data_IF_266956538388
#
_entry.id   IF_266956538388
#
_cell.length_a   1.000
_cell.length_b   1.000
_cell.length_c   1.000
_cell.angle_alpha   90.00
_cell.angle_beta   90.00
_cell.angle_gamma   90.00
#
_symmetry.space_group_name_H-M   'P 1'
#
loop_
_entity.id
_entity.type
_entity.pdbx_description
1 polymer ?
#
# COMPACT_ATOMS: atom_id res chain seq x y z
N UNK A 1 28.34 -6.22 20.06
CA UNK A 1 28.17 -5.07 21.17
C UNK A 1 26.69 -5.07 21.12
N UNK A 2 26.47 -5.08 22.63
CA UNK A 2 25.11 -4.76 22.93
C UNK A 2 24.79 -3.44 23.18
N UNK A 3 23.44 -2.39 22.42
CA UNK A 3 23.57 -1.18 22.57
C UNK A 3 23.24 -1.12 24.31
N UNK A 4 23.60 0.05 25.14
CA UNK A 4 23.27 0.22 26.52
C UNK A 4 21.80 0.55 26.92
N UNK A 5 21.63 0.38 27.99
CA UNK A 5 19.77 0.79 28.30
C UNK A 5 19.45 2.26 27.50
N UNK A 6 19.98 3.31 28.04
CA UNK A 6 19.54 4.54 27.47
C UNK A 6 19.47 4.89 26.16
N UNK A 7 20.25 3.89 25.00
CA UNK A 7 19.95 3.83 23.64
C UNK A 7 18.43 2.63 23.05
N UNK A 8 18.55 2.02 24.25
CA UNK A 8 17.04 0.85 23.99
C UNK A 8 16.07 1.52 24.60
N UNK A 9 16.02 2.98 25.45
CA UNK A 9 14.70 3.21 25.77
C UNK A 9 14.27 4.67 24.56
N UNK A 10 15.54 5.15 23.95
CA UNK A 10 15.41 6.75 23.07
C UNK A 10 14.94 5.25 21.85
N UNK A 11 15.43 4.29 21.22
CA UNK A 11 15.15 3.75 20.34
C UNK A 11 13.02 3.00 20.20
N UNK A 12 12.85 2.76 21.67
CA UNK A 12 11.52 2.40 21.74
C UNK A 12 10.69 3.87 21.63
N UNK A 13 10.99 4.44 21.83
CA UNK A 13 10.07 5.54 22.17
C UNK A 13 9.88 6.40 20.74
N UNK A 14 11.10 6.23 20.07
CA UNK A 14 11.19 6.97 18.52
C UNK A 14 10.16 5.47 17.19
N UNK A 15 10.40 4.34 18.05
CA UNK A 15 9.10 3.50 17.03
C UNK A 15 7.82 3.50 18.12
N UNK A 16 7.43 3.73 19.00
CA UNK A 16 6.39 4.35 19.52
C UNK A 16 5.66 5.51 18.79
N UNK A 17 6.60 6.69 18.60
CA UNK A 17 6.08 7.73 18.22
C UNK A 17 6.07 7.67 16.40
N UNK A 18 6.91 6.65 15.74
CA UNK A 18 6.70 6.13 14.30
C UNK A 18 5.15 5.48 14.19
N UNK A 19 5.13 4.86 15.02
CA UNK A 19 3.72 3.86 14.99
C UNK A 19 2.49 5.11 15.87
N UNK A 20 2.87 6.16 16.51
CA UNK A 20 1.95 7.13 16.66
C UNK A 20 1.46 8.20 15.06
N UNK A 21 2.82 8.57 14.27
CA UNK A 21 2.67 9.11 13.22
C UNK A 21 1.91 8.16 11.98
N UNK A 22 2.09 6.89 11.76
CA UNK A 22 1.65 5.68 11.02
C UNK A 22 -0.08 5.37 11.50
N UNK A 23 -0.65 5.87 13.26
CA UNK A 23 -1.71 5.85 13.28
C UNK A 23 -3.03 7.48 12.98
N UNK A 24 -1.52 8.27 12.70
CA UNK A 24 -2.58 9.45 12.14
C UNK A 24 -2.86 9.42 11.33
N UNK A 25 -2.47 8.57 9.98
CA UNK A 25 -2.42 8.29 8.56
C UNK A 25 -3.82 7.84 8.56
N UNK A 26 -4.76 6.84 9.59
CA UNK A 26 -6.12 6.20 9.26
C UNK A 26 -6.91 7.52 9.57
N UNK A 27 -6.74 8.39 10.66
CA UNK A 27 -7.79 9.89 10.40
C UNK A 27 -7.21 10.74 9.62
N UNK A 28 -6.21 11.05 9.24
CA UNK A 28 -5.74 11.75 7.81
C UNK A 28 -6.21 11.33 6.49
N UNK A 29 -6.19 10.13 6.50
CA UNK A 29 -7.15 9.67 5.47
C UNK A 29 -8.94 9.90 5.20
N UNK A 30 -9.44 9.89 6.21
CA UNK A 30 -10.71 9.68 5.77
C UNK A 30 -11.09 11.68 6.37
N UNK A 31 -10.16 12.65 6.65
CA UNK A 31 -10.37 13.97 7.11
C UNK A 31 -9.86 14.95 5.90
N UNK A 32 -8.87 14.15 5.25
CA UNK A 32 -8.45 15.05 4.25
C UNK A 32 -8.64 14.70 3.13
N UNK A 33 -9.08 13.53 2.58
CA UNK A 33 -9.50 12.69 1.75
C UNK A 33 -11.03 12.30 0.96
N UNK A 34 -11.51 12.39 2.21
CA UNK A 34 -13.78 12.25 2.10
C UNK A 34 -14.08 13.53 1.41
N UNK A 35 -13.58 14.90 1.38
CA UNK A 35 -14.33 16.40 1.50
C UNK A 35 -15.07 16.25 -0.71
N UNK A 36 -13.88 15.02 -1.28
CA UNK A 36 -13.87 14.92 -2.76
C UNK A 36 -14.92 13.68 -2.80
N UNK A 37 -14.97 12.84 -1.79
CA UNK A 37 -15.99 11.39 -1.85
C UNK A 37 -17.25 11.24 -0.79
N UNK A 38 -17.47 11.89 -0.63
CA UNK A 38 -19.14 12.08 0.09
C UNK A 38 -18.88 11.71 1.43
N UNK A 39 -19.69 12.05 2.63
CA UNK A 39 -19.71 11.78 3.89
C UNK A 39 -19.82 10.05 4.39
N UNK A 40 -20.05 8.70 3.51
CA UNK A 40 -20.69 7.36 3.59
C UNK A 40 -19.57 6.89 3.35
N UNK A 41 -18.34 6.98 2.85
CA UNK A 41 -17.45 6.37 3.05
C UNK A 41 -16.75 6.54 4.44
N UNK A 42 -16.97 6.63 5.57
CA UNK A 42 -16.25 6.12 6.42
C UNK A 42 -15.70 5.11 7.26
N UNK A 43 -14.65 5.28 8.39
CA UNK A 43 -13.95 3.84 8.55
C UNK A 43 -15.21 2.53 8.80
N UNK A 44 -15.64 2.41 9.94
CA UNK A 44 -16.83 2.05 10.07
C UNK A 44 -17.76 1.55 8.94
N UNK A 45 -17.86 2.12 7.90
CA UNK A 45 -18.47 1.85 6.21
C UNK A 45 -18.09 1.11 5.58
N UNK A 46 -16.31 1.47 5.53
CA UNK A 46 -15.17 0.16 5.23
C UNK A 46 -15.01 -1.05 5.75
N UNK A 47 -15.33 -1.21 6.93
CA UNK A 47 -14.81 -2.38 7.96
C UNK A 47 -16.48 -3.60 7.86
N UNK A 48 -17.38 -2.98 7.77
CA UNK A 48 -18.67 -3.35 7.22
C UNK A 48 -18.70 -3.66 6.02
N UNK A 49 -18.01 -2.94 4.95
CA UNK A 49 -18.47 -3.65 3.73
C UNK A 49 -17.26 -4.75 3.69
N UNK A 50 -16.04 -4.44 4.01
CA UNK A 50 -14.41 -5.73 3.86
C UNK A 50 -15.64 -6.82 4.67
N UNK A 51 -15.92 -7.24 5.56
CA UNK A 51 -16.67 -7.94 6.38
C UNK A 51 -17.78 -8.57 5.51
N UNK A 52 -18.37 -7.75 4.97
CA UNK A 52 -19.51 -8.49 4.28
C UNK A 52 -18.85 -9.04 2.78
N UNK A 53 -18.02 -8.41 2.07
CA UNK A 53 -17.58 -8.99 0.87
C UNK A 53 -16.62 -10.71 1.02
N UNK A 54 -15.69 -10.46 2.32
CA UNK A 54 -15.24 -11.47 3.12
C UNK A 54 -15.89 -12.79 3.37
N UNK A 55 -17.45 -12.01 3.83
CA UNK A 55 -18.06 -12.98 5.10
C UNK A 55 -17.32 -13.77 5.97
N UNK A 56 -16.06 -12.55 6.85
CA UNK A 56 -15.91 -13.07 8.11
C UNK A 56 -16.30 -11.67 9.00
N UNK A 57 -15.64 -11.98 10.02
CA UNK A 57 -15.90 -10.62 11.28
C UNK A 57 -14.21 -10.34 11.98
N UNK A 58 -13.34 -10.75 11.34
CA UNK A 58 -11.70 -10.90 11.60
C UNK A 58 -10.94 -9.82 10.86
N UNK A 59 -11.96 -8.61 10.70
CA UNK A 59 -11.20 -7.93 9.33
C UNK A 59 -10.83 -6.44 10.59
N UNK A 60 -9.41 -6.41 10.27
CA UNK A 60 -8.84 -4.99 11.24
C UNK A 60 -8.06 -4.18 9.99
N UNK A 61 -7.94 -3.12 10.29
CA UNK A 61 -7.12 -2.02 10.35
C UNK A 61 -5.28 -2.46 10.15
N UNK A 62 -4.82 -2.90 8.94
CA UNK A 62 -3.29 -2.84 9.05
C UNK A 62 -2.32 -1.96 10.25
N UNK A 63 -1.76 -2.02 10.45
CA UNK A 63 -0.72 -1.31 11.41
C UNK A 63 0.02 0.35 10.83
N UNK A 64 0.08 0.12 9.01
CA UNK A 64 0.48 1.09 8.18
C UNK A 64 -0.76 1.50 7.11
N UNK A 65 -1.07 2.64 7.34
CA UNK A 65 -1.82 2.80 6.31
C UNK A 65 -1.21 3.36 5.17
N UNK A 66 -1.76 3.65 3.52
CA UNK A 66 -1.12 4.38 2.16
C UNK A 66 -1.94 5.38 2.68
N UNK A 67 -0.73 6.25 2.08
CA UNK A 67 -1.29 7.86 1.81
C UNK A 67 -2.70 8.09 1.01
N UNK A 68 -3.29 7.60 0.36
CA UNK A 68 -4.60 7.54 -0.54
C UNK A 68 -5.49 6.04 -0.57
N UNK A 69 -4.94 5.14 0.55
CA UNK A 69 -6.28 4.11 0.77
C UNK A 69 -6.21 3.84 2.21
N UNK A 70 -7.52 3.16 2.58
CA UNK A 70 -7.64 2.35 3.57
C UNK A 70 -7.25 1.22 3.63
N UNK A 71 -6.68 0.06 4.43
CA UNK A 71 -6.53 -1.01 3.96
C UNK A 71 -7.04 -1.83 5.12
N UNK A 72 -7.58 -2.87 5.23
CA UNK A 72 -8.52 -3.86 6.26
C UNK A 72 -7.41 -5.11 5.51
N UNK A 73 -7.11 -5.78 6.54
CA UNK A 73 -6.47 -7.22 6.70
C UNK A 73 -7.70 -8.27 7.20
N UNK A 74 -8.06 -9.36 6.59
CA UNK A 74 -8.56 -10.46 7.30
C UNK A 74 -7.03 -11.52 7.89
N UNK A 75 -6.51 -12.11 8.81
CA UNK A 75 -6.09 -13.38 8.67
C UNK A 75 -6.98 -14.80 8.59
N UNK A 76 -7.79 -14.75 8.61
CA UNK A 76 -8.81 -15.82 8.56
C UNK A 76 -9.12 -16.05 7.11
N UNK A 77 -9.10 -15.51 6.33
CA UNK A 77 -9.65 -15.15 4.91
C UNK A 77 -8.00 -15.10 3.81
N UNK A 78 -6.91 -14.67 4.81
CA UNK A 78 -5.57 -14.70 4.27
C UNK A 78 -6.00 -13.40 3.06
N UNK A 79 -6.54 -12.41 2.70
CA UNK A 79 -6.72 -11.43 2.32
C UNK A 79 -7.34 -10.50 3.03
N UNK A 80 -6.65 -9.16 2.03
CA UNK A 80 -6.64 -7.85 2.38
C UNK A 80 -7.45 -7.03 1.38
N UNK A 81 -8.46 -6.29 1.95
CA UNK A 81 -9.55 -5.17 1.43
C UNK A 81 -8.46 -3.79 1.17
N UNK A 82 -8.26 -3.04 0.25
CA UNK A 82 -8.04 -2.13 0.02
C UNK A 82 -9.20 -0.56 -0.57
N UNK A 83 -9.28 0.12 -0.05
CA UNK A 83 -10.29 1.18 -0.37
C UNK A 83 -9.57 2.64 -0.63
N UNK A 84 -9.38 2.56 -1.93
CA UNK A 84 -8.35 3.97 -2.47
C UNK A 84 -9.40 5.35 -3.07
N UNK A 85 -8.96 6.26 -2.92
CA UNK A 85 -9.86 7.57 -3.35
C UNK A 85 -9.56 7.62 -4.59
N UNK A 86 -8.51 6.59 -5.70
CA UNK A 86 -8.33 6.47 -6.65
C UNK A 86 -8.22 5.11 -7.42
N UNK A 87 -8.74 4.52 -8.59
CA UNK A 87 -8.91 3.34 -8.67
C UNK A 87 -7.01 3.26 -9.79
N UNK A 88 -6.94 2.09 -9.35
CA UNK A 88 -5.42 1.61 -9.67
C UNK A 88 -5.29 1.43 -11.48
N UNK A 89 -4.14 2.09 -11.52
CA UNK A 89 -4.34 1.61 -13.70
C UNK A 89 -4.14 0.67 -13.79
N UNK A 90 -5.08 -0.14 -14.58
CA UNK A 90 -5.17 -1.14 -15.40
C UNK A 90 -4.15 -1.46 -16.18
N UNK A 91 -3.41 -0.40 -17.13
CA UNK A 91 -1.85 -0.74 -17.76
C UNK A 91 -0.95 -0.90 -16.41
N UNK A 92 -0.95 -0.41 -15.10
CA UNK A 92 0.09 -0.94 -14.44
C UNK A 92 0.17 -1.99 -13.80
N UNK A 93 -0.88 -2.35 -13.56
CA UNK A 93 -2.02 -3.91 -13.10
C UNK A 93 -1.33 -5.07 -13.94
N UNK A 94 -1.95 -4.86 -15.41
CA UNK A 94 -1.18 -6.08 -16.30
C UNK A 94 0.35 -5.73 -16.91
N UNK A 95 0.80 -4.58 -16.67
CA UNK A 95 2.45 -4.63 -16.56
C UNK A 95 3.02 -5.53 -15.37
N UNK A 96 2.70 -4.92 -14.07
CA UNK A 96 3.06 -5.77 -12.89
C UNK A 96 3.27 -6.95 -13.10
N UNK A 97 1.99 -7.51 -13.86
CA UNK A 97 1.54 -9.22 -14.21
C UNK A 97 2.79 -9.58 -15.06
N UNK A 98 2.83 -8.60 -15.79
CA UNK A 98 3.71 -9.39 -16.79
C UNK A 98 4.44 -8.96 -17.00
N UNK A 99 5.94 -8.22 -16.23
CA UNK A 99 6.85 -8.50 -15.41
C UNK A 99 7.35 -9.96 -14.46
N UNK A 100 6.48 -9.57 -12.98
CA UNK A 100 6.69 -10.12 -12.25
C UNK A 100 5.64 -11.30 -12.23
N UNK A 101 4.91 -11.55 -12.94
CA UNK A 101 3.85 -12.92 -13.02
C UNK A 101 3.41 -13.37 -11.53
N UNK A 102 3.90 -14.79 -11.15
CA UNK A 102 2.99 -15.19 -10.18
C UNK A 102 3.64 -14.52 -9.24
N UNK A 103 4.43 -13.94 -8.99
CA UNK A 103 4.53 -12.31 -7.80
C UNK A 103 3.93 -11.52 -7.69
N UNK A 104 3.13 -11.22 -8.43
CA UNK A 104 2.33 -10.13 -8.12
C UNK A 104 1.03 -10.65 -7.59
N UNK A 105 0.64 -10.28 -6.76
CA UNK A 105 -0.41 -10.46 -6.03
C UNK A 105 -1.73 -10.41 -6.82
N UNK A 106 -2.56 -11.28 -6.68
CA UNK A 106 -3.65 -11.27 -7.64
C UNK A 106 -4.46 -10.23 -6.90
N UNK A 107 -5.14 -8.82 -7.89
CA UNK A 107 -6.21 -8.08 -7.25
C UNK A 107 -7.61 -8.39 -8.21
N UNK A 108 -8.54 -8.18 -7.12
CA UNK A 108 -9.91 -8.47 -8.01
C UNK A 108 -10.07 -6.88 -7.45
N UNK A 109 -11.36 -6.08 -8.47
CA UNK A 109 -11.69 -4.98 -7.74
C UNK A 109 -13.51 -5.51 -7.73
N UNK A 110 -13.95 -5.43 -6.67
CA UNK A 110 -14.79 -5.49 -6.07
C UNK A 110 -16.09 -4.03 -6.70
N UNK A 111 -17.36 -4.18 -6.95
CA UNK A 111 -17.96 -2.30 -7.59
C UNK A 111 -19.11 -2.68 -6.38
N UNK A 112 -18.96 -1.18 -5.50
CA UNK A 112 -19.51 -1.65 -4.49
C UNK A 112 -20.76 -1.14 -4.55
N UNK A 113 -21.95 -0.84 -3.53
CA UNK A 113 -23.22 -0.69 -3.83
C UNK A 113 -23.72 0.88 -4.08
N UNK A 114 -24.58 1.36 -4.80
CA UNK A 114 -25.08 2.35 -5.47
C UNK A 114 -24.38 3.47 -4.19
N UNK A 115 -23.52 4.55 -4.28
CA UNK A 115 -23.57 5.58 -3.74
C UNK A 115 -22.36 5.63 -2.52
N UNK A 116 -21.17 4.32 -2.67
CA UNK A 116 -19.86 4.24 -2.04
C UNK A 116 -19.19 4.34 -3.06
N UNK A 117 -18.11 5.16 -2.48
CA UNK A 117 -17.34 6.24 -4.26
C UNK A 117 -16.15 5.81 -4.15
N UNK A 118 -15.30 5.17 -2.82
CA UNK A 118 -14.04 4.62 -3.26
C UNK A 118 -14.28 3.35 -3.81
N UNK A 119 -12.53 3.27 -4.59
CA UNK A 119 -12.30 1.82 -5.49
C UNK A 119 -11.64 0.79 -4.27
N UNK A 120 -12.64 -0.13 -4.39
CA UNK A 120 -12.75 -1.21 -3.50
C UNK A 120 -11.62 -2.64 -4.60
N UNK A 121 -10.06 -3.12 -3.83
CA UNK A 121 -9.74 -4.12 -4.13
C UNK A 121 -9.86 -5.10 -3.31
N UNK A 122 -9.61 -6.31 -3.66
CA UNK A 122 -9.29 -7.64 -2.42
C UNK A 122 -8.13 -8.20 -3.44
N UNK A 123 -7.45 -8.32 -2.16
CA UNK A 123 -5.75 -8.33 -2.52
C UNK A 123 -5.47 -9.95 -1.80
N UNK A 124 -5.18 -10.66 -2.67
CA UNK A 124 -4.12 -12.29 -1.81
C UNK A 124 -2.88 -11.63 -1.05
N UNK A 125 -3.13 -11.93 0.34
CA UNK A 125 -1.99 -11.47 1.28
C UNK A 125 -1.09 -12.06 0.53
N UNK A 126 0.28 -11.41 0.58
CA UNK A 126 1.48 -12.28 0.34
C UNK A 126 1.89 -12.31 1.62
N UNK A 127 2.78 -13.90 1.20
CA UNK A 127 3.07 -15.35 2.61
C UNK A 127 4.28 -14.31 2.54
N UNK A 128 4.69 -13.96 4.16
CA UNK A 128 6.03 -12.99 4.52
C UNK A 128 6.28 -12.54 5.35
N UNK A 129 7.07 -11.91 5.74
CA UNK A 129 7.22 -11.49 7.26
C UNK A 129 7.50 -9.23 6.97
N UNK A 130 6.97 -8.73 7.56
CA UNK A 130 7.73 -7.15 7.40
C UNK A 130 8.94 -7.26 7.30
N UNK A 131 9.44 -6.43 6.73
CA UNK A 131 10.81 -6.31 6.20
C UNK A 131 11.39 -5.04 7.61
N UNK A 132 10.47 -3.96 7.63
CA UNK A 132 10.23 -3.03 8.98
C UNK A 132 10.56 -3.38 10.28
N UNK A 133 10.01 -4.69 10.64
CA UNK A 133 9.87 -4.90 11.92
C UNK A 133 10.96 -5.55 12.35
N UNK A 134 11.35 -5.21 13.47
CA UNK A 134 12.34 -5.89 14.42
C UNK A 134 11.76 -7.23 14.77
N UNK A 135 12.41 -8.06 14.29
CA UNK A 135 11.87 -9.25 14.82
C UNK A 135 12.44 -9.99 16.45
N UNK A 136 12.10 -10.25 17.19
CA UNK A 136 12.30 -10.93 18.18
C UNK A 136 13.66 -11.93 17.79
N UNK A 137 14.73 -11.87 18.57
CA UNK A 137 15.88 -12.48 17.95
C UNK A 137 15.82 -13.82 18.43
N UNK A 138 15.57 -13.81 19.78
CA UNK A 138 15.23 -15.07 20.64
C UNK A 138 14.43 -16.30 19.70
N UNK A 139 13.36 -15.91 19.14
CA UNK A 139 12.49 -16.79 18.41
C UNK A 139 12.57 -15.89 17.02
N UNK A 140 13.61 -15.68 16.30
CA UNK A 140 13.48 -15.65 15.15
C UNK A 140 13.09 -16.31 13.93
N UNK A 141 12.34 -15.75 13.27
CA UNK A 141 11.97 -16.56 11.97
C UNK A 141 12.42 -16.67 10.51
N UNK A 142 13.53 -17.34 11.12
CA UNK A 142 14.42 -17.11 9.94
C UNK A 142 13.90 -17.79 8.64
N UNK A 143 13.20 -18.81 8.66
CA UNK A 143 12.59 -19.42 7.20
C UNK A 143 11.79 -18.65 7.00
N UNK A 144 11.27 -17.83 7.38
CA UNK A 144 10.08 -16.50 7.00
C UNK A 144 10.93 -15.42 6.34
N UNK A 145 11.98 -15.16 7.43
CA UNK A 145 12.85 -14.03 6.62
C UNK A 145 13.76 -14.16 5.55
N UNK A 146 14.57 -15.51 5.45
CA UNK A 146 15.29 -16.37 4.07
C UNK A 146 13.95 -16.38 3.04
N UNK A 147 13.24 -16.57 2.82
CA UNK A 147 11.88 -16.65 2.01
C UNK A 147 11.65 -15.57 1.46
N UNK A 148 11.12 -14.57 2.49
CA UNK A 148 10.95 -12.80 1.67
C UNK A 148 12.57 -12.22 1.21
N UNK A 149 13.68 -12.60 1.79
CA UNK A 149 14.61 -11.60 1.10
C UNK A 149 15.07 -12.50 -0.37
N UNK A 150 14.93 -14.13 -0.44
CA UNK A 150 14.85 -14.12 -1.76
C UNK A 150 13.76 -13.94 -2.57
N UNK A 151 12.60 -13.55 -2.29
CA UNK A 151 11.23 -13.48 -3.28
C UNK A 151 11.52 -11.95 -3.47
N UNK A 152 12.24 -10.95 -2.78
CA UNK A 152 12.63 -9.57 -2.69
C UNK A 152 13.83 -9.87 -3.85
N UNK A 153 15.15 -10.87 -3.80
CA UNK A 153 15.81 -10.52 -4.36
C UNK A 153 15.35 -11.08 -6.21
N UNK A 154 14.35 -11.58 -6.44
CA UNK A 154 13.65 -11.97 -7.28
C UNK A 154 13.50 -10.84 -8.07
N UNK A 155 12.56 -10.27 -7.00
CA UNK A 155 11.54 -9.55 -7.73
C UNK A 155 12.39 -8.24 -8.52
N UNK A 156 13.25 -7.69 -7.61
CA UNK A 156 14.59 -7.48 -8.23
C UNK A 156 15.37 -7.15 -9.24
N UNK A 157 15.87 -8.99 -9.46
CA UNK A 157 16.42 -8.91 -10.59
C UNK A 157 15.33 -9.22 -11.87
N UNK A 158 14.30 -9.49 -11.89
CA UNK A 158 13.10 -9.37 -12.58
C UNK A 158 12.50 -8.37 -13.54
N UNK A 159 12.60 -7.15 -12.58
CA UNK A 159 12.67 -5.83 -13.04
C UNK A 159 13.96 -5.40 -13.77
N UNK A 160 15.17 -5.48 -12.85
CA UNK A 160 16.34 -4.87 -13.74
C UNK A 160 16.52 -5.84 -14.97
N UNK A 161 16.24 -7.30 -15.76
CA UNK A 161 16.11 -7.95 -16.63
C UNK A 161 14.56 -7.68 -17.99
N UNK A 162 14.08 -6.86 -17.45
CA UNK A 162 12.79 -6.76 -17.75
C UNK A 162 12.94 -5.58 -18.94
N UNK A 163 13.26 -6.15 -19.92
CA UNK A 163 13.75 -5.21 -21.35
C UNK A 163 13.09 -3.55 -21.36
N UNK A 164 13.70 -2.65 -21.15
CA UNK A 164 12.95 -1.62 -20.90
C UNK A 164 12.70 -1.25 -22.55
N UNK A 165 11.76 -1.10 -23.39
CA UNK A 165 11.35 -0.81 -24.71
C UNK A 165 12.28 0.52 -25.08
N UNK A 166 13.44 0.77 -26.03
CA UNK A 166 14.27 1.26 -26.02
C UNK A 166 13.80 2.63 -27.02
N UNK A 167 12.24 3.20 -26.38
CA UNK A 167 11.90 4.04 -27.06
C UNK A 167 10.59 4.80 -26.83
N UNK A 168 11.00 6.19 -26.35
CA UNK A 168 10.36 7.42 -26.94
C UNK A 168 11.29 8.47 -26.46
N UNK A 169 11.70 8.90 -26.79
CA UNK A 169 12.25 10.36 -26.69
C UNK A 169 11.34 11.46 -25.44
N UNK A 170 11.58 11.26 -24.17
CA UNK A 170 11.36 12.09 -23.33
C UNK A 170 10.62 13.39 -24.24
N UNK A 171 9.20 13.64 -24.29
CA UNK A 171 8.86 15.14 -24.82
C UNK A 171 9.62 16.38 -24.48
N UNK A 172 10.62 16.81 -24.59
CA UNK A 172 11.60 17.56 -24.39
C UNK A 172 10.49 19.08 -24.54
N UNK A 173 10.05 19.22 -23.26
CA UNK A 173 8.72 20.33 -22.82
C UNK A 173 9.26 21.37 -23.40
N UNK A 174 8.87 21.83 -24.63
CA UNK A 174 8.66 23.25 -25.16
C UNK A 174 8.27 24.36 -24.02
N UNK A 175 9.37 25.08 -23.68
CA UNK A 175 8.99 25.66 -22.88
C UNK A 175 8.49 26.55 -23.96
N UNK A 176 6.89 26.62 -23.27
CA UNK A 176 6.14 27.77 -23.83
C UNK A 176 6.37 29.09 -23.06
N UNK A 177 7.04 29.58 -24.75
CA UNK A 177 7.65 31.55 -24.29
C UNK A 177 6.27 31.64 -24.54
N UNK A 178 5.65 32.56 -23.03
CA UNK A 178 4.95 33.33 -23.47
C UNK A 178 5.24 34.39 -23.72
N UNK A 179 4.92 34.70 -24.61
CA UNK A 179 5.56 36.10 -25.18
C UNK A 179 4.28 36.90 -24.93
N UNK A 180 4.48 37.71 -23.60
CA UNK A 180 3.90 38.72 -23.40
C UNK A 180 4.09 39.72 -24.67
N UNK A 181 3.22 39.94 -25.68
CA UNK A 181 2.76 41.62 -26.10
C UNK A 181 1.79 41.97 -25.77
N UNK A 182 2.50 43.04 -25.24
CA UNK A 182 1.42 44.52 -24.50
C UNK A 182 2.21 45.44 -25.52
N UNK A 183 1.15 45.37 -26.56
CA UNK A 183 1.05 46.60 -27.38
C UNK A 183 -0.06 47.16 -27.64
N UNK A 184 -0.59 48.80 -26.74
CA UNK A 184 -1.48 49.96 -26.96
C UNK A 184 -2.74 49.87 -28.09
#
# INVERSE_FOLDING_TARGET
>A
MAFSAPERTAALAALAEQARQDRESTADFFERLCPEYGHKSTEEACIRLANHILQVSDVQPTDRQGSSSFTLVSPSADQIVQFRCHPLNDETLQFAQTVYGSMTPKITRHVPEEGFTLSVYIVERARGIPLWDNPDMDDFPLQAYLRTTRDLAKLIARGARFAQSSSSPLPTGGRNQHQTSCID
#
